data_IF_243607954116
#
_entry.id   IF_243607954116
#
_cell.length_a   1.000
_cell.length_b   1.000
_cell.length_c   1.000
_cell.angle_alpha   90.00
_cell.angle_beta   90.00
_cell.angle_gamma   90.00
#
_symmetry.space_group_name_H-M   'P 1'
#
loop_
_entity.id
_entity.type
_entity.pdbx_description
1 polymer ?
#
# COMPACT_ATOMS: atom_id res chain seq x y z
N UNK A 1 -5.43 23.45 -19.12
CA UNK A 1 -5.94 21.89 -18.86
C UNK A 1 -4.94 21.12 -19.53
N UNK A 2 -4.34 20.38 -18.69
CA UNK A 2 -3.38 19.03 -18.67
C UNK A 2 -3.46 18.97 -17.16
N UNK A 3 -3.64 18.03 -16.70
CA UNK A 3 -3.82 17.62 -15.60
C UNK A 3 -2.68 16.15 -16.13
N UNK A 4 -1.15 16.70 -15.33
CA UNK A 4 -0.08 15.27 -15.68
C UNK A 4 -0.20 14.75 -13.98
N UNK A 5 -0.73 13.54 -14.74
CA UNK A 5 -0.67 12.33 -13.42
C UNK A 5 0.83 12.39 -12.69
N UNK A 6 1.14 12.84 -11.81
CA UNK A 6 2.44 12.68 -11.42
C UNK A 6 2.26 11.82 -10.73
N UNK A 7 2.73 10.98 -10.93
CA UNK A 7 2.91 9.49 -9.87
C UNK A 7 3.56 10.19 -8.29
N UNK A 8 2.77 10.39 -7.63
CA UNK A 8 2.61 10.50 -5.91
C UNK A 8 3.16 10.08 -5.67
N UNK A 9 4.85 10.53 -5.19
CA UNK A 9 5.78 9.18 -4.48
C UNK A 9 4.95 8.94 -3.15
N UNK A 10 5.58 7.51 -2.41
CA UNK A 10 4.70 7.15 -1.50
C UNK A 10 3.53 8.14 -0.04
N UNK A 11 4.36 9.26 -0.28
CA UNK A 11 3.99 10.16 0.70
C UNK A 11 2.88 10.80 0.32
N UNK A 12 3.16 11.47 -1.17
CA UNK A 12 2.15 12.08 -1.78
C UNK A 12 0.58 11.20 -1.81
N UNK A 13 0.99 10.09 -1.76
CA UNK A 13 -0.38 8.70 -1.80
C UNK A 13 -1.08 8.68 -0.35
N UNK A 14 -0.20 8.71 0.62
CA UNK A 14 -0.85 8.81 1.47
C UNK A 14 -1.67 10.15 2.03
N UNK A 15 -0.91 11.07 1.73
CA UNK A 15 -1.43 12.75 1.87
C UNK A 15 -2.98 12.73 1.00
N UNK A 16 -3.46 12.04 -0.08
CA UNK A 16 -4.40 11.63 -0.83
C UNK A 16 -5.95 10.95 0.31
N UNK A 17 -4.73 10.18 1.23
CA UNK A 17 -5.56 9.58 2.52
C UNK A 17 -6.09 8.03 1.51
N UNK A 18 -5.25 8.04 0.59
CA UNK A 18 -4.67 5.92 0.27
C UNK A 18 -3.77 5.22 0.92
N UNK A 19 -3.90 4.27 1.49
CA UNK A 19 -3.03 3.21 1.79
C UNK A 19 -2.35 2.63 1.28
N UNK A 20 -1.42 2.10 1.36
CA UNK A 20 -0.11 1.39 0.58
C UNK A 20 0.29 0.10 1.82
N UNK A 21 -0.26 -1.16 0.98
CA UNK A 21 -0.13 -2.51 1.57
C UNK A 21 0.87 -3.34 0.70
N UNK A 22 1.90 -3.74 1.69
CA UNK A 22 2.76 -4.58 1.92
C UNK A 22 3.00 -5.91 1.76
N UNK A 23 3.98 -6.86 1.39
CA UNK A 23 4.01 -7.57 1.91
C UNK A 23 5.32 -7.90 2.73
N UNK A 24 5.48 -8.95 4.09
CA UNK A 24 6.14 -8.51 5.14
C UNK A 24 7.91 -8.39 4.52
N UNK A 25 8.27 -8.47 3.00
CA UNK A 25 9.34 -8.35 2.98
C UNK A 25 9.36 -6.40 2.18
N UNK A 26 8.27 -5.99 2.01
CA UNK A 26 8.55 -4.88 1.78
C UNK A 26 7.94 -4.10 0.34
N UNK A 27 7.74 -5.40 -0.40
CA UNK A 27 7.79 -5.37 -1.42
C UNK A 27 5.74 -5.13 -1.94
N UNK A 28 5.52 -3.80 -2.49
CA UNK A 28 4.36 -3.39 -2.72
C UNK A 28 3.34 -4.30 -3.48
N UNK A 29 2.02 -4.60 -2.93
CA UNK A 29 1.17 -5.81 -3.06
C UNK A 29 -0.02 -4.99 -4.79
N UNK A 30 0.91 -5.03 -5.57
CA UNK A 30 -0.01 -4.72 -6.75
C UNK A 30 -1.26 -5.12 -7.52
N UNK A 31 -1.56 -6.68 -7.18
CA UNK A 31 -2.77 -7.33 -7.88
C UNK A 31 -3.20 -7.82 -6.21
N UNK A 32 -4.42 -8.76 -6.05
CA UNK A 32 -4.98 -9.62 -5.53
C UNK A 32 -4.85 -11.05 -5.64
N UNK A 33 -4.04 -11.59 -6.91
CA UNK A 33 -3.72 -12.35 -7.18
C UNK A 33 -2.58 -13.19 -6.39
N UNK A 34 -1.92 -12.38 -6.29
CA UNK A 34 -0.58 -12.51 -5.10
C UNK A 34 -0.59 -12.33 -3.86
N UNK A 35 -1.63 -12.13 -3.52
CA UNK A 35 -2.56 -12.64 -1.96
C UNK A 35 -2.48 -14.05 -2.00
N UNK A 36 -2.56 -14.59 -0.56
CA UNK A 36 -2.94 -15.49 0.07
C UNK A 36 -2.96 -15.67 1.29
N UNK A 37 -4.01 -16.70 1.71
CA UNK A 37 -3.87 -16.83 3.33
C UNK A 37 -2.93 -16.82 4.12
N UNK A 38 -3.88 -16.98 5.46
CA UNK A 38 -1.79 -16.27 6.20
C UNK A 38 -1.00 -15.72 5.98
N UNK A 39 -1.26 -14.94 4.85
CA UNK A 39 -0.23 -13.83 4.57
C UNK A 39 -0.05 -12.83 5.44
N UNK A 40 1.27 -12.28 5.69
CA UNK A 40 1.34 -11.45 6.22
C UNK A 40 1.91 -10.31 6.05
N UNK A 41 0.92 -9.33 5.89
CA UNK A 41 1.29 -7.67 5.20
C UNK A 41 1.53 -6.55 6.08
N UNK A 42 2.05 -5.62 5.65
CA UNK A 42 1.81 -4.25 6.35
C UNK A 42 1.52 -3.15 5.76
N UNK A 43 0.64 -2.54 6.10
CA UNK A 43 -0.25 -1.89 5.61
C UNK A 43 0.34 0.19 6.22
N UNK A 44 0.64 0.92 5.38
CA UNK A 44 1.22 2.36 5.72
C UNK A 44 0.02 2.91 4.93
N UNK A 45 -0.67 4.24 5.92
CA UNK A 45 -1.32 5.13 6.43
C UNK A 45 -0.92 6.18 6.45
N UNK A 46 -1.41 7.45 6.09
CA UNK A 46 -1.40 8.75 6.83
C UNK A 46 -0.57 8.71 8.34
N UNK A 47 -1.12 8.11 9.33
CA UNK A 47 -1.00 7.99 10.20
C UNK A 47 0.06 7.61 11.10
N UNK A 48 0.72 6.63 9.86
CA UNK A 48 1.73 5.36 10.83
C UNK A 48 1.58 4.04 9.84
N UNK A 49 1.90 2.84 10.46
CA UNK A 49 1.94 1.56 9.73
C UNK A 49 1.51 0.37 10.31
N UNK A 50 0.69 -0.29 10.04
CA UNK A 50 0.29 -1.24 11.16
C UNK A 50 0.72 -2.90 9.89
N UNK A 51 0.45 -3.82 10.94
CA UNK A 51 0.58 -5.23 10.39
C UNK A 51 -0.67 -6.26 10.12
N UNK A 52 -0.67 -6.92 9.67
CA UNK A 52 -2.16 -7.83 9.38
C UNK A 52 -1.83 -9.21 8.86
N UNK A 53 -2.78 -10.08 9.12
CA UNK A 53 -2.74 -11.46 8.33
C UNK A 53 -4.36 -11.44 7.55
N UNK A 54 -3.57 -12.22 6.34
CA UNK A 54 -4.92 -12.62 5.49
C UNK A 54 -5.43 -13.91 5.99
N UNK A 55 -6.62 -13.75 5.98
CA UNK A 55 -7.35 -15.01 6.35
C UNK A 55 -7.71 -15.99 5.50
#
# INVERSE_FOLDING_TARGET
MGGTLHVLGLDGTLRRGYSITMKDGGKIITATAVVRPKMKIRTRVNDGEFGSEIL
#
